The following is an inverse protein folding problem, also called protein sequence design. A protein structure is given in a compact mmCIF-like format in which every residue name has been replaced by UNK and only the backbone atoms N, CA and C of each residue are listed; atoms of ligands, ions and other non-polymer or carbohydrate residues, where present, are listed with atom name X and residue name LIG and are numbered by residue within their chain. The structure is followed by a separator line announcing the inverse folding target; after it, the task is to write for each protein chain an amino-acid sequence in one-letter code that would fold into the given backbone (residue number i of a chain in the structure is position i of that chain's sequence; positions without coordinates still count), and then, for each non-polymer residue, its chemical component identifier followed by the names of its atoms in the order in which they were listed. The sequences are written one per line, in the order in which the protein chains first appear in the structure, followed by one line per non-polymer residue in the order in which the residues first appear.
data_IF_044258387744
#
_entry.id   IF_044258387744
#
_cell.length_a   1.000
_cell.length_b   1.000
_cell.length_c   1.000
_cell.angle_alpha   90.00
_cell.angle_beta   90.00
_cell.angle_gamma   90.00
#
_symmetry.space_group_name_H-M   'P 1'
#
loop_
_entity.id
_entity.type
_entity.pdbx_description
1 polymer ?
#
# COMPACT_ATOMS: atom_id res chain seq x y z
N UNK A 1 8.51 30.91 14.97
CA UNK A 1 8.08 30.20 13.55
C UNK A 1 9.15 28.77 13.43
N UNK A 2 8.47 27.86 13.75
CA UNK A 2 8.90 26.31 14.23
C UNK A 2 9.43 25.90 12.08
N UNK A 3 10.65 25.77 12.04
CA UNK A 3 10.60 24.67 10.72
C UNK A 3 10.66 23.55 10.67
N UNK A 4 9.66 23.56 10.16
CA UNK A 4 9.54 21.65 10.00
C UNK A 4 9.65 21.09 8.91
N UNK A 5 11.32 20.73 8.59
CA UNK A 5 11.70 20.96 7.40
C UNK A 5 11.36 19.16 7.13
N UNK A 6 10.51 18.95 6.11
CA UNK A 6 9.62 18.10 5.59
C UNK A 6 10.90 17.40 4.55
N UNK A 7 11.57 16.41 5.39
CA UNK A 7 12.37 15.85 4.25
C UNK A 7 12.02 15.03 3.19
N UNK A 8 11.05 14.68 3.45
CA UNK A 8 10.46 13.11 2.75
C UNK A 8 10.06 14.09 1.05
N UNK A 9 10.21 13.09 0.10
CA UNK A 9 9.56 13.60 -1.42
C UNK A 9 7.89 14.15 -1.36
N UNK A 10 7.36 15.09 -1.71
CA UNK A 10 5.90 14.71 -2.05
C UNK A 10 5.31 13.79 -2.57
N UNK A 11 3.95 13.78 -1.93
CA UNK A 11 3.29 12.37 -2.32
C UNK A 11 2.48 12.92 -4.21
N UNK A 12 1.98 12.03 -4.53
CA UNK A 12 1.13 11.88 -5.54
C UNK A 12 0.16 10.78 -6.17
N UNK A 13 -0.84 11.51 -5.91
CA UNK A 13 -2.20 10.41 -5.63
C UNK A 13 -2.48 10.24 -4.09
N UNK A 14 -4.31 9.68 -4.47
CA UNK A 14 -4.93 9.31 -2.74
C UNK A 14 -5.38 8.19 -3.02
N UNK A 15 -5.42 7.73 -2.54
CA UNK A 15 -6.57 6.43 -2.11
C UNK A 15 -7.10 5.91 -0.83
N UNK A 16 -8.63 5.34 -0.26
CA UNK A 16 -9.31 5.59 0.51
C UNK A 16 -9.72 4.02 0.58
N UNK A 17 -9.45 3.83 1.82
CA UNK A 17 -9.82 2.73 2.19
C UNK A 17 -10.84 2.25 2.99
N UNK A 18 -11.41 1.88 2.84
CA UNK A 18 -12.82 2.01 3.99
C UNK A 18 -12.67 0.36 4.80
N UNK A 19 -12.61 0.40 5.63
CA UNK A 19 -11.97 -0.53 6.51
C UNK A 19 -13.31 -1.02 7.63
N UNK A 20 -13.66 -1.89 8.21
CA UNK A 20 -14.25 -2.11 9.29
C UNK A 20 -14.01 -0.90 10.64
N UNK A 21 -12.73 -0.73 10.94
CA UNK A 21 -12.23 -0.20 11.71
C UNK A 21 -12.26 1.50 11.21
N UNK A 22 -13.00 1.40 10.04
CA UNK A 22 -13.04 3.51 9.90
C UNK A 22 -12.53 3.50 8.49
N UNK A 23 -12.14 4.63 7.84
CA UNK A 23 -11.39 5.03 6.63
C UNK A 23 -10.23 5.16 6.89
N UNK A 24 -8.85 4.92 6.05
CA UNK A 24 -7.77 5.16 6.16
C UNK A 24 -7.17 5.44 4.69
N UNK A 25 -7.15 7.10 4.94
CA UNK A 25 -6.64 7.97 4.07
C UNK A 25 -5.38 7.54 3.36
N UNK A 26 -4.85 6.96 2.29
CA UNK A 26 -3.55 6.73 1.69
C UNK A 26 -2.93 7.80 0.58
N UNK A 27 -1.87 8.31 1.17
CA UNK A 27 -1.13 9.09 -0.42
C UNK A 27 0.22 8.19 -0.88
N UNK A 28 0.33 8.28 -2.03
CA UNK A 28 1.06 7.56 -2.64
C UNK A 28 2.42 7.75 -3.10
N UNK A 29 3.72 7.47 -2.80
CA UNK A 29 4.77 8.35 -3.60
C UNK A 29 5.21 7.46 -5.22
N UNK A 30 4.14 8.00 -5.77
CA UNK A 30 4.17 7.21 -7.52
C UNK A 30 5.02 7.94 -8.24
N UNK A 31 6.05 8.52 -7.92
CA UNK A 31 7.01 8.88 -8.73
C UNK A 31 8.44 8.11 -8.21
N UNK A 32 8.38 7.79 -6.82
CA UNK A 32 9.38 6.94 -6.35
C UNK A 32 9.29 5.80 -6.19
N UNK A 33 7.92 5.54 -6.25
CA UNK A 33 7.75 3.74 -6.51
C UNK A 33 6.71 3.94 -7.39
N UNK A 34 7.02 4.12 -9.01
CA UNK A 34 5.98 3.88 -9.91
C UNK A 34 5.32 2.64 -10.24
N UNK A 35 6.04 1.12 -10.04
CA UNK A 35 5.76 -0.37 -10.05
C UNK A 35 4.70 -0.59 -9.03
N UNK A 36 4.92 -0.20 -7.74
CA UNK A 36 4.48 -0.51 -6.55
C UNK A 36 3.02 -0.23 -6.74
N UNK A 37 3.00 1.46 -6.79
CA UNK A 37 1.50 2.31 -6.75
C UNK A 37 0.77 1.81 -8.08
N UNK A 38 1.43 1.73 -8.81
CA UNK A 38 0.25 0.71 -10.29
C UNK A 38 -0.03 -0.12 -9.88
N UNK A 39 -0.02 -1.20 -9.38
CA UNK A 39 -0.17 -2.54 -8.64
C UNK A 39 -1.30 -1.97 -7.83
N UNK A 40 -0.69 -1.39 -6.88
CA UNK A 40 -1.89 -1.12 -5.73
C UNK A 40 -3.06 -0.53 -6.62
N UNK A 41 -2.74 0.56 -7.04
CA UNK A 41 -4.31 1.51 -7.61
C UNK A 41 -4.97 0.66 -8.49
N UNK A 42 -4.10 -0.44 -9.26
CA UNK A 42 -4.83 -1.07 -10.46
C UNK A 42 -5.86 -2.01 -9.63
N UNK A 43 -4.99 -2.96 -8.78
CA UNK A 43 -5.56 -4.20 -7.81
C UNK A 43 -7.56 -3.14 -7.30
N UNK A 44 -7.24 -2.03 -6.57
CA UNK A 44 -7.92 -1.05 -5.90
C UNK A 44 -9.49 -0.57 -6.99
N UNK A 45 -8.79 -0.50 -8.39
CA UNK A 45 -9.95 -0.90 -9.06
C UNK A 45 -10.62 -1.66 -10.02
N UNK A 46 -9.77 -2.97 -9.47
CA UNK A 46 -10.40 -4.20 -9.81
C UNK A 46 -11.21 -4.55 -8.88
N UNK A 47 -11.36 -4.08 -7.81
CA UNK A 47 -11.91 -4.30 -6.30
C UNK A 47 -11.37 -6.05 -5.93
N UNK A 48 -9.63 -5.75 -6.26
CA UNK A 48 -8.79 -7.09 -5.54
C UNK A 48 -8.83 -7.19 -4.34
N UNK A 49 -9.44 -5.59 -3.68
CA UNK A 49 -9.06 -6.16 -1.83
C UNK A 49 -10.39 -5.97 -1.65
N UNK A 50 -11.15 -5.75 -1.84
CA UNK A 50 -12.96 -6.17 -1.38
C UNK A 50 -12.69 -7.29 -0.56
N UNK A 51 -13.32 -7.48 0.69
CA UNK A 51 -13.36 -8.79 1.11
C UNK A 51 -12.24 -8.86 1.58
N UNK A 52 -11.09 -8.86 1.90
CA UNK A 52 -9.54 -8.84 2.04
C UNK A 52 -9.46 -8.90 3.34
N UNK A 53 -8.92 -9.78 4.23
CA UNK A 53 -8.74 -9.19 6.02
C UNK A 53 -7.35 -9.24 6.37
N UNK A 54 -7.05 -8.42 7.27
CA UNK A 54 -5.86 -8.23 7.82
C UNK A 54 -5.58 -9.69 8.74
N UNK A 55 -4.87 -10.14 7.97
CA UNK A 55 -4.62 -11.72 8.61
C UNK A 55 -3.43 -11.80 9.67
N UNK A 56 -2.42 -10.67 9.65
CA UNK A 56 -1.71 -10.69 10.24
C UNK A 56 -1.62 -9.38 11.20
N UNK A 57 -0.89 -9.35 12.93
CA UNK A 57 -1.14 -8.58 13.60
C UNK A 57 0.05 -8.40 14.41
N UNK A 58 1.09 -7.76 14.56
CA UNK A 58 2.79 -7.74 15.59
C UNK A 58 2.33 -7.03 15.71
N UNK A 59 2.05 -6.24 17.22
CA UNK A 59 1.70 -4.95 18.18
C UNK A 59 2.69 -4.48 18.30
N UNK A 60 2.63 -3.24 18.14
CA UNK A 60 4.04 -2.03 17.74
C UNK A 60 4.88 -2.42 16.79
N UNK A 61 4.59 -3.42 15.47
CA UNK A 61 5.11 -3.46 14.66
C UNK A 61 4.51 -3.40 13.04
N UNK A 62 3.80 -4.24 12.58
CA UNK A 62 2.84 -3.75 11.54
C UNK A 62 1.68 -4.81 11.45
N UNK A 63 1.09 -4.54 10.74
CA UNK A 63 -0.49 -5.17 10.28
C UNK A 63 -0.19 -5.41 8.98
N UNK A 64 -0.77 -6.60 8.72
CA UNK A 64 -0.75 -7.16 7.34
C UNK A 64 -2.07 -7.80 6.56
N UNK A 65 -2.27 -7.43 5.69
CA UNK A 65 -3.41 -7.67 5.10
C UNK A 65 -3.12 -7.82 3.20
N UNK A 66 -4.10 -7.85 2.27
CA UNK A 66 -3.99 -7.75 0.80
C UNK A 66 -4.26 -9.13 0.37
N UNK A 67 -4.31 -10.18 1.34
CA UNK A 67 -4.10 -11.36 0.41
C UNK A 67 -5.56 -12.12 0.22
N UNK A 68 -6.10 -11.98 -0.86
CA UNK A 68 -7.68 -12.61 -1.07
C UNK A 68 -8.13 -14.08 -0.23
N UNK A 69 -6.77 -14.92 -0.39
CA UNK A 69 -6.98 -16.03 0.50
C UNK A 69 -7.24 -16.16 2.07
N UNK A 70 -6.47 -14.68 2.60
CA UNK A 70 -6.67 -14.67 4.06
C UNK A 70 -5.21 -15.94 5.02
N UNK A 71 -4.64 -16.52 4.06
CA UNK A 71 -3.80 -17.22 4.68
C UNK A 71 -2.37 -16.61 4.66
N UNK A 72 -2.33 -15.79 3.81
CA UNK A 72 -0.79 -15.04 4.26
C UNK A 72 -0.05 -15.37 3.14
N UNK A 73 -0.07 -16.52 2.60
CA UNK A 73 1.00 -17.09 1.47
C UNK A 73 0.42 -16.22 -0.01
N UNK A 74 -0.92 -16.20 -0.10
CA UNK A 74 -1.61 -15.20 -1.34
C UNK A 74 -1.33 -14.50 -1.79
N UNK A 75 -2.01 -14.06 -2.91
CA UNK A 75 -1.36 -12.47 -3.23
C UNK A 75 -0.89 -12.13 -5.07
N UNK A 76 -1.70 -12.00 -5.76
CA UNK A 76 -0.72 -11.88 -6.87
C UNK A 76 -0.79 -10.53 -7.52
N UNK A 77 0.20 -10.31 -8.23
CA UNK A 77 0.35 -9.17 -8.93
C UNK A 77 -0.39 -8.81 -10.52
N UNK A 78 -0.84 -7.43 -10.52
CA UNK A 78 -1.12 -7.10 -12.07
C UNK A 78 -0.19 -7.62 -13.02
N UNK A 79 0.67 -7.92 -13.09
CA UNK A 79 1.92 -8.14 -13.76
C UNK A 79 2.15 -9.32 -13.95
N UNK A 80 0.97 -10.67 -13.60
CA UNK A 80 1.10 -12.16 -13.42
C UNK A 80 2.29 -12.58 -13.01
N UNK A 81 3.68 -11.82 -12.22
CA UNK A 81 4.64 -12.63 -11.96
C UNK A 81 4.82 -11.44 -10.52
N UNK A 82 6.08 -11.41 -9.58
CA UNK A 82 6.66 -11.05 -8.86
C UNK A 82 7.54 -9.56 -9.42
N UNK A 83 7.41 -8.29 -9.04
CA UNK A 83 7.78 -7.26 -9.84
C UNK A 83 8.97 -6.86 -9.03
N UNK A 84 10.28 -5.87 -9.35
CA UNK A 84 11.43 -5.62 -8.59
C UNK A 84 11.12 -4.64 -7.63
N UNK A 85 12.32 -4.14 -6.85
CA UNK A 85 12.15 -4.05 -5.79
C UNK A 85 12.37 -2.15 -6.31
N UNK A 86 11.89 -1.28 -5.13
CA UNK A 86 11.80 0.17 -5.41
C UNK A 86 12.07 0.74 -4.59
N UNK A 87 13.58 0.76 -4.50
CA UNK A 87 14.56 1.36 -3.01
C UNK A 87 14.56 3.00 -3.09
N UNK A 88 14.53 3.65 -2.05
CA UNK A 88 14.64 5.03 -2.87
C UNK A 88 15.43 5.96 -1.27
N UNK A 89 16.38 6.71 -1.36
CA UNK A 89 17.28 6.99 -0.09
C UNK A 89 16.06 7.72 0.93
N UNK A 90 15.39 8.03 0.54
CA UNK A 90 14.37 9.49 1.39
C UNK A 90 13.03 8.61 1.80
N UNK A 91 12.58 7.20 1.39
CA UNK A 91 11.64 6.77 1.59
C UNK A 91 12.04 5.41 2.34
#
# INVERSE_FOLDING_TARGET
MSQNYMMEPATNGKVVLRTSAGDIDIELWSKETPLACRNFVQLCMENYYDATIFHRLVPGFIIQGGDPTGTGMGGESIYGKPFKDEIHSRV
#
